data_IF_364228038683
#
_entry.id   IF_364228038683
#
_cell.length_a   1.000
_cell.length_b   1.000
_cell.length_c   1.000
_cell.angle_alpha   90.00
_cell.angle_beta   90.00
_cell.angle_gamma   90.00
#
_symmetry.space_group_name_H-M   'P 1'
#
loop_
_entity.id
_entity.type
_entity.pdbx_description
1 polymer ?
#
# COMPACT_ATOMS: atom_id res chain seq x y z
N UNK A 1 -4.19 30.51 -5.84
CA UNK A 1 -2.88 29.55 -6.36
C UNK A 1 -2.56 28.68 -5.05
N UNK A 2 -3.05 27.83 -5.12
CA UNK A 2 -2.98 26.30 -3.57
C UNK A 2 -2.89 25.62 -4.37
N UNK A 3 -3.08 25.03 -6.00
CA UNK A 3 -2.63 23.90 -6.51
C UNK A 3 -1.74 22.84 -6.48
N UNK A 4 -0.70 23.31 -6.66
CA UNK A 4 1.32 22.87 -5.93
C UNK A 4 1.30 22.33 -4.90
N UNK A 5 0.49 22.78 -3.60
CA UNK A 5 0.78 22.30 -2.54
C UNK A 5 -0.01 21.19 -2.30
N UNK A 6 -0.91 21.06 -2.81
CA UNK A 6 -1.80 19.91 -2.47
C UNK A 6 -1.55 18.10 -2.64
N UNK A 7 -0.76 18.83 -4.18
CA UNK A 7 -0.26 17.56 -4.97
C UNK A 7 1.25 16.95 -4.63
N UNK A 8 1.65 17.28 -3.84
CA UNK A 8 2.85 17.48 -3.15
C UNK A 8 2.58 16.74 -2.13
N UNK A 9 1.67 17.24 -1.09
CA UNK A 9 1.29 16.49 0.02
C UNK A 9 0.76 15.10 -0.42
N UNK A 10 -0.12 14.87 -1.39
CA UNK A 10 -0.85 13.61 -1.70
C UNK A 10 0.52 12.59 -2.04
N UNK A 11 1.40 13.07 -2.89
CA UNK A 11 2.76 12.25 -3.11
C UNK A 11 3.09 12.02 -1.54
N UNK A 12 3.60 13.09 -1.00
CA UNK A 12 4.27 13.18 0.64
C UNK A 12 3.61 12.12 1.23
N UNK A 13 2.29 12.05 1.55
CA UNK A 13 1.47 10.74 2.04
C UNK A 13 1.14 9.37 1.46
N UNK A 14 1.65 9.22 0.33
CA UNK A 14 1.77 8.06 -0.13
C UNK A 14 2.90 7.17 0.05
N UNK A 15 4.41 7.95 -0.02
CA UNK A 15 5.38 8.17 0.04
C UNK A 15 5.55 7.23 1.55
N UNK A 16 4.95 8.04 2.41
CA UNK A 16 5.17 8.00 3.87
C UNK A 16 4.12 6.60 4.05
N UNK A 17 2.93 5.97 3.38
CA UNK A 17 2.07 4.90 3.66
C UNK A 17 2.70 3.75 2.95
N UNK A 18 3.86 3.94 2.07
CA UNK A 18 4.66 2.76 1.29
C UNK A 18 5.49 2.67 2.14
N UNK A 19 6.46 3.46 2.59
CA UNK A 19 7.08 2.75 4.13
C UNK A 19 6.25 2.51 4.89
N UNK A 20 5.08 2.98 5.42
CA UNK A 20 4.64 1.88 6.25
C UNK A 20 4.09 0.10 6.15
N UNK A 21 3.56 0.47 4.77
CA UNK A 21 3.74 -0.82 4.29
C UNK A 21 4.69 -1.83 4.44
N UNK A 22 5.64 -1.27 4.09
CA UNK A 22 6.85 -1.75 3.66
C UNK A 22 7.36 -2.53 5.23
N UNK A 23 7.55 -1.23 6.11
CA UNK A 23 7.93 -2.00 7.64
C UNK A 23 7.06 -3.14 7.95
N UNK A 24 5.68 -2.73 7.98
CA UNK A 24 4.39 -3.85 8.48
C UNK A 24 4.90 -4.99 7.51
N UNK A 25 4.55 -4.81 5.86
CA UNK A 25 5.66 -6.52 5.60
C UNK A 25 6.38 -7.37 6.20
N UNK A 26 7.48 -6.46 6.64
CA UNK A 26 8.93 -7.25 7.02
C UNK A 26 8.66 -7.55 8.62
N UNK A 27 7.48 -6.83 9.09
CA UNK A 27 7.36 -7.65 10.79
C UNK A 27 6.75 -9.04 10.35
N UNK A 28 5.90 -9.54 9.24
CA UNK A 28 5.21 -10.47 9.42
C UNK A 28 5.91 -11.85 9.63
N UNK A 29 7.13 -12.06 9.17
CA UNK A 29 8.01 -13.39 9.42
C UNK A 29 8.62 -13.22 11.07
N UNK A 30 8.52 -12.53 11.72
CA UNK A 30 8.80 -12.28 13.28
C UNK A 30 7.44 -12.69 14.12
N UNK A 31 5.94 -12.09 13.07
CA UNK A 31 4.80 -12.58 13.97
C UNK A 31 4.47 -13.92 13.65
N UNK A 32 4.76 -14.82 12.35
CA UNK A 32 4.36 -15.79 11.93
C UNK A 32 5.11 -16.92 12.95
N UNK A 33 6.44 -16.58 13.24
CA UNK A 33 7.13 -17.64 14.16
C UNK A 33 6.84 -17.82 15.50
N UNK A 34 6.12 -17.11 16.15
CA UNK A 34 5.36 -17.46 17.37
C UNK A 34 3.99 -18.07 17.13
N UNK A 35 3.50 -18.46 16.03
CA UNK A 35 2.34 -19.36 15.89
C UNK A 35 1.09 -18.98 16.64
N UNK A 36 1.14 -17.86 16.85
CA UNK A 36 -0.38 -17.14 17.96
C UNK A 36 -1.12 -16.64 16.86
N UNK A 37 -1.97 -17.44 16.35
CA UNK A 37 -3.25 -16.95 15.46
C UNK A 37 -3.95 -15.88 15.31
N UNK A 38 -4.38 -15.34 16.89
CA UNK A 38 -4.90 -14.19 17.19
C UNK A 38 -3.80 -12.72 16.91
N UNK A 39 -2.54 -13.05 17.41
CA UNK A 39 -1.31 -12.07 16.61
C UNK A 39 -1.52 -12.11 14.94
N UNK A 40 -1.07 -13.69 14.42
CA UNK A 40 -1.09 -13.62 12.84
C UNK A 40 -2.23 -12.56 12.46
N UNK A 41 -3.80 -12.74 12.89
CA UNK A 41 -4.90 -12.12 12.10
C UNK A 41 -4.94 -10.45 12.67
N UNK A 42 -4.73 -10.21 14.00
CA UNK A 42 -4.26 -8.49 14.16
C UNK A 42 -3.15 -7.74 12.63
N UNK A 43 -2.01 -9.21 12.41
CA UNK A 43 -0.74 -8.40 12.06
C UNK A 43 -1.62 -8.67 10.16
N UNK A 44 -2.45 -9.34 9.83
CA UNK A 44 -3.57 -9.56 8.64
C UNK A 44 -4.03 -8.33 8.08
N UNK A 45 -4.97 -7.88 9.53
CA UNK A 45 -6.32 -6.51 9.61
C UNK A 45 -4.70 -5.41 9.20
N UNK A 46 -3.80 -5.26 9.84
CA UNK A 46 -3.33 -4.05 10.23
C UNK A 46 -2.30 -4.26 8.65
N UNK A 47 -1.90 -5.36 7.68
CA UNK A 47 -1.63 -5.12 6.42
C UNK A 47 -2.79 -5.02 5.19
N UNK A 48 -4.04 -5.13 5.57
CA UNK A 48 -4.78 -4.75 4.53
C UNK A 48 -5.03 -3.53 4.87
N UNK A 49 -5.08 -2.91 5.67
CA UNK A 49 -5.57 -1.56 6.28
C UNK A 49 -4.50 -0.68 5.93
N UNK A 50 -3.48 -0.88 5.84
CA UNK A 50 -2.52 0.35 5.62
C UNK A 50 -2.18 -0.14 3.56
N UNK A 51 -2.46 -1.19 3.01
CA UNK A 51 -2.98 -1.33 1.76
C UNK A 51 -3.97 -0.47 1.03
N UNK A 52 -4.84 -0.42 1.74
CA UNK A 52 -6.30 -0.51 1.60
C UNK A 52 -5.80 1.56 0.89
N UNK A 53 -5.34 1.93 2.50
CA UNK A 53 -4.67 3.82 2.38
C UNK A 53 -3.29 3.55 1.17
N UNK A 54 -2.86 2.99 1.21
CA UNK A 54 -1.82 3.33 -0.02
C UNK A 54 -2.72 3.09 -1.55
N UNK A 55 -3.60 2.48 -1.88
CA UNK A 55 -4.82 2.26 -2.66
C UNK A 55 -5.60 3.36 -3.12
N UNK A 56 -5.79 3.73 -1.77
CA UNK A 56 -6.82 5.25 -1.61
C UNK A 56 -6.00 6.37 -2.28
N UNK A 57 -4.76 6.54 -1.53
CA UNK A 57 -3.92 7.96 -1.96
C UNK A 57 -3.52 7.93 -3.47
N UNK A 58 -3.24 6.32 -4.05
CA UNK A 58 -2.76 6.55 -5.69
C UNK A 58 -3.77 7.21 -5.90
N UNK A 59 -5.12 6.42 -6.14
CA UNK A 59 -6.06 6.83 -6.66
C UNK A 59 -6.78 8.37 -6.41
N UNK A 60 -6.00 9.07 -5.47
CA UNK A 60 -6.44 10.34 -5.40
C UNK A 60 -5.52 11.29 -6.29
N UNK A 61 -3.77 10.98 -6.00
CA UNK A 61 -2.61 11.37 -7.30
C UNK A 61 -3.25 11.01 -8.65
N UNK A 62 -3.37 9.74 -8.71
CA UNK A 62 -4.10 9.26 -10.16
C UNK A 62 -5.09 10.59 -10.85
N UNK A 63 -6.20 10.57 -9.95
CA UNK A 63 -6.87 11.53 -10.25
C UNK A 63 -6.61 13.31 -10.02
N UNK A 64 -5.61 13.44 -9.32
CA UNK A 64 -5.45 14.88 -9.56
C UNK A 64 -4.27 15.04 -10.77
N UNK A 65 -3.60 14.10 -11.62
CA UNK A 65 -2.98 13.92 -12.51
C UNK A 65 -3.75 13.86 -13.61
N UNK A 66 -5.31 13.46 -13.63
CA UNK A 66 -6.02 13.46 -15.05
C UNK A 66 -6.78 15.27 -14.93
N UNK A 67 -7.38 15.45 -14.44
CA UNK A 67 -7.56 16.68 -13.79
C UNK A 67 -6.38 18.00 -14.42
N UNK A 68 -5.59 17.60 -14.29
CA UNK A 68 -4.57 18.36 -15.16
C UNK A 68 -3.61 18.18 -16.25
N UNK A 69 -4.57 17.21 -16.61
CA UNK A 69 -4.48 16.93 -18.19
C UNK A 69 -3.17 16.10 -18.77
N UNK A 70 -3.16 15.07 -17.63
CA UNK A 70 -1.84 14.12 -18.00
C UNK A 70 -2.94 12.90 -18.83
N UNK A 71 -2.04 12.53 -19.58
CA UNK A 71 -2.53 10.89 -20.31
C UNK A 71 -2.15 9.55 -19.90
N UNK A 72 -3.29 8.85 -20.00
CA UNK A 72 -4.02 7.49 -19.40
C UNK A 72 -2.51 6.91 -19.20
N UNK A 73 -1.76 6.80 -20.14
CA UNK A 73 -0.19 5.82 -19.84
C UNK A 73 0.47 6.39 -19.34
N UNK A 74 0.65 8.07 -19.32
CA UNK A 74 2.04 8.43 -18.40
C UNK A 74 1.47 8.06 -17.04
N UNK A 75 -0.01 8.73 -16.65
CA UNK A 75 -0.32 8.06 -15.14
C UNK A 75 -0.09 7.02 -14.66
N UNK A 76 -0.58 5.78 -16.24
CA UNK A 76 -0.49 4.14 -15.48
C UNK A 76 1.75 4.24 -15.77
N UNK A 77 1.97 4.66 -16.23
CA UNK A 77 3.82 4.62 -16.04
C UNK A 77 4.59 4.71 -14.71
N UNK A 78 3.30 5.79 -14.20
CA UNK A 78 3.84 6.30 -12.85
C UNK A 78 3.46 5.31 -11.58
N UNK A 79 2.53 4.97 -11.85
CA UNK A 79 1.97 3.60 -10.83
C UNK A 79 2.61 2.74 -11.03
N UNK A 80 3.24 2.11 -11.70
CA UNK A 80 4.08 0.83 -12.66
C UNK A 80 5.08 0.44 -11.18
N UNK A 81 5.81 1.05 -10.39
CA UNK A 81 6.40 1.13 -9.56
C UNK A 81 5.65 1.37 -8.17
N UNK A 82 4.12 1.35 -8.04
CA UNK A 82 3.45 1.36 -6.71
C UNK A 82 3.13 -0.39 -6.90
N UNK A 83 2.26 -0.78 -7.94
CA UNK A 83 2.18 -2.10 -8.51
C UNK A 83 2.85 -3.03 -7.84
N UNK A 84 3.87 -2.56 -8.01
CA UNK A 84 5.52 -3.70 -7.54
C UNK A 84 5.22 -4.07 -5.99
N UNK A 85 4.90 -3.22 -5.14
CA UNK A 85 4.97 -2.74 -3.45
C UNK A 85 3.47 -3.60 -3.06
N UNK A 86 2.45 -3.04 -3.73
CA UNK A 86 1.37 -3.84 -3.21
C UNK A 86 1.26 -5.26 -3.80
N UNK A 87 1.80 -5.99 -4.99
CA UNK A 87 2.06 -7.55 -5.18
C UNK A 87 2.57 -8.26 -4.28
N UNK A 88 4.00 -7.60 -3.70
CA UNK A 88 4.76 -8.30 -2.66
C UNK A 88 4.02 -8.13 -1.43
N UNK A 89 3.36 -7.34 -0.97
CA UNK A 89 2.22 -7.15 0.02
C UNK A 89 1.21 -8.46 0.05
N UNK A 90 0.63 -8.54 -1.19
CA UNK A 90 -0.67 -9.39 -1.36
C UNK A 90 -0.10 -11.22 -1.04
N UNK A 91 0.93 -11.12 -1.71
CA UNK A 91 1.64 -12.27 -1.30
C UNK A 91 2.10 -12.87 -0.18
N UNK A 92 2.20 -11.74 0.90
CA UNK A 92 2.71 -12.05 1.98
C UNK A 92 1.26 -11.81 2.86
N UNK A 93 0.00 -11.22 2.58
CA UNK A 93 -1.38 -11.54 2.89
C UNK A 93 -1.60 -13.02 2.78
N UNK A 94 -1.72 -13.39 1.51
CA UNK A 94 -2.04 -14.75 1.11
C UNK A 94 -1.50 -15.93 1.53
N UNK A 95 -0.51 -15.91 1.93
CA UNK A 95 0.43 -16.56 2.42
C UNK A 95 0.45 -16.98 4.36
N UNK A 96 -0.01 -15.47 4.68
CA UNK A 96 -1.02 -15.28 6.24
C UNK A 96 -1.83 -15.55 6.12
N UNK A 97 -3.06 -15.59 5.19
CA UNK A 97 -4.45 -16.24 4.99
C UNK A 97 -4.19 -17.64 5.50
N UNK A 98 -3.35 -18.58 4.56
CA UNK A 98 -2.84 -19.68 4.59
C UNK A 98 -2.44 -20.58 5.82
N UNK A 99 -1.65 -19.88 6.48
CA UNK A 99 -1.05 -19.73 7.98
C UNK A 99 -2.09 -19.63 9.13
N UNK A 100 -2.79 -19.10 8.67
CA UNK A 100 -4.10 -18.66 10.04
C UNK A 100 -5.20 -19.74 9.92
N UNK A 101 -5.52 -20.72 8.42
CA UNK A 101 -6.32 -21.19 8.20
C UNK A 101 -5.89 -23.01 8.23
N UNK A 102 -4.47 -23.49 8.45
CA UNK A 102 -3.56 -24.57 8.41
C UNK A 102 -3.83 -24.87 9.85
#
# INVERSE_FOLDING_TARGET
>A
MTEGSEDVKLVADLNAKLKLLKFTRNKTGSITTGSIITAMERHLKALNTVLDDVDGLRKNVEQSKFEKGEEPEAVAEWGAELDGEIGKTDEVITALKNAITE
#
